data_IF_032311579906
#
_entry.id   IF_032311579906
#
_cell.length_a   1.000
_cell.length_b   1.000
_cell.length_c   1.000
_cell.angle_alpha   90.00
_cell.angle_beta   90.00
_cell.angle_gamma   90.00
#
_symmetry.space_group_name_H-M   'P 1'
#
loop_
_entity.id
_entity.type
_entity.pdbx_description
1 polymer ?
#
# COMPACT_ATOMS: atom_id res chain seq x y z
N UNK A 1 20.36 -8.47 5.42
CA UNK A 1 19.27 -8.65 6.39
C UNK A 1 18.20 -7.77 5.76
N UNK A 2 17.09 -8.24 5.50
CA UNK A 2 15.79 -6.96 5.39
C UNK A 2 15.15 -6.06 6.75
N UNK A 3 15.38 -5.11 6.56
CA UNK A 3 15.01 -4.58 7.35
C UNK A 3 13.68 -3.66 7.67
N UNK A 4 12.51 -3.81 7.75
CA UNK A 4 10.99 -3.04 7.89
C UNK A 4 11.63 -2.09 9.07
N UNK A 5 11.18 -0.70 8.22
CA UNK A 5 11.19 0.63 9.36
C UNK A 5 9.89 0.55 10.35
N UNK A 6 8.89 0.12 9.97
CA UNK A 6 7.37 0.16 11.13
C UNK A 6 6.90 -1.41 10.98
N UNK A 7 6.46 -1.43 11.91
CA UNK A 7 5.76 -2.62 12.34
C UNK A 7 3.92 -2.05 11.53
N UNK A 8 3.19 -3.09 11.19
CA UNK A 8 2.83 -2.63 10.48
C UNK A 8 1.80 -4.10 9.61
N UNK A 9 0.34 -3.99 9.33
CA UNK A 9 0.00 -5.44 8.46
C UNK A 9 0.75 -6.10 7.09
N UNK A 10 1.77 -5.33 6.31
CA UNK A 10 2.19 -5.49 5.06
C UNK A 10 3.78 -6.08 5.73
N UNK A 11 4.55 -5.68 6.96
CA UNK A 11 5.37 -6.24 7.89
C UNK A 11 5.16 -7.59 8.11
N UNK A 12 3.98 -7.62 8.76
CA UNK A 12 3.75 -8.52 9.41
C UNK A 12 3.24 -9.74 8.59
N UNK A 13 2.52 -9.19 7.50
CA UNK A 13 2.59 -10.59 6.66
C UNK A 13 3.57 -11.09 5.68
N UNK A 14 5.25 -9.96 5.57
CA UNK A 14 5.99 -10.49 5.20
C UNK A 14 6.87 -11.20 6.09
N UNK A 15 6.69 -11.22 7.61
CA UNK A 15 7.71 -11.80 8.32
C UNK A 15 7.31 -13.14 8.76
N UNK A 16 5.64 -13.73 8.62
CA UNK A 16 5.20 -14.59 8.45
C UNK A 16 5.89 -15.74 7.42
N UNK A 17 6.21 -15.33 6.19
CA UNK A 17 6.58 -15.87 5.21
C UNK A 17 8.32 -15.69 5.04
N UNK A 18 8.97 -15.14 5.95
CA UNK A 18 10.30 -14.89 5.02
C UNK A 18 10.77 -14.04 6.27
N UNK A 19 12.69 -14.19 6.56
CA UNK A 19 12.88 -13.74 7.44
C UNK A 19 13.04 -12.30 7.18
N UNK A 20 12.84 -11.74 8.74
CA UNK A 20 13.43 -10.34 8.50
C UNK A 20 12.99 -9.65 9.95
N UNK A 21 14.03 -8.45 9.74
CA UNK A 21 13.72 -7.41 11.25
C UNK A 21 13.04 -6.39 10.93
N UNK A 22 11.91 -6.21 12.17
CA UNK A 22 10.82 -4.98 11.79
C UNK A 22 11.65 -4.05 13.55
N UNK A 23 11.45 -3.44 12.98
CA UNK A 23 11.93 -1.75 13.68
C UNK A 23 11.01 -0.69 13.99
N UNK A 24 10.88 0.10 15.36
CA UNK A 24 9.81 0.60 14.96
C UNK A 24 10.81 2.57 15.12
N UNK A 25 11.07 2.38 13.48
CA UNK A 25 12.03 3.93 13.01
C UNK A 25 11.64 4.92 14.32
N UNK A 26 9.88 5.72 14.28
CA UNK A 26 9.90 6.72 14.89
C UNK A 26 9.78 6.61 16.07
N UNK A 27 10.32 5.53 17.07
CA UNK A 27 10.55 5.52 18.59
C UNK A 27 12.07 5.06 18.84
N UNK A 28 12.94 5.00 18.09
CA UNK A 28 14.66 5.00 17.63
C UNK A 28 14.75 6.10 17.70
N UNK A 29 15.83 6.85 18.41
CA UNK A 29 16.87 7.91 18.23
C UNK A 29 17.71 7.85 16.64
N UNK A 30 18.47 8.88 16.59
CA UNK A 30 19.44 8.37 15.66
C UNK A 30 20.49 7.78 15.56
N UNK A 31 20.95 7.48 16.36
CA UNK A 31 22.60 6.76 16.56
C UNK A 31 21.55 5.43 16.74
N UNK A 32 20.34 4.93 17.53
CA UNK A 32 20.05 3.30 17.61
C UNK A 32 19.64 3.51 16.00
N UNK A 33 19.11 3.89 15.18
CA UNK A 33 18.46 3.91 14.27
C UNK A 33 19.55 3.63 13.19
N UNK A 34 20.68 4.42 13.13
CA UNK A 34 21.94 4.16 12.38
C UNK A 34 22.35 2.55 12.64
N UNK A 35 22.86 2.42 13.77
CA UNK A 35 23.41 0.86 13.71
C UNK A 35 22.23 0.07 13.41
N UNK A 36 20.88 0.01 13.22
CA UNK A 36 20.20 -0.95 12.42
C UNK A 36 20.01 -0.63 10.75
N UNK A 37 20.53 0.49 10.43
CA UNK A 37 20.52 1.01 9.13
C UNK A 37 22.38 0.36 8.58
N UNK A 38 23.08 0.01 9.80
CA UNK A 38 24.22 -0.31 8.99
C UNK A 38 23.96 -1.62 9.09
N UNK A 39 23.39 -2.56 9.37
CA UNK A 39 23.65 -3.80 9.37
C UNK A 39 22.48 -4.64 8.81
N UNK A 40 21.77 -3.20 8.00
CA UNK A 40 20.74 -4.27 6.70
C UNK A 40 21.47 -4.08 5.61
N UNK A 41 21.41 -5.06 4.17
CA UNK A 41 21.03 -4.89 3.11
C UNK A 41 19.95 -4.94 2.40
N UNK A 42 19.00 -4.66 2.49
CA UNK A 42 17.81 -4.00 2.25
C UNK A 42 17.17 -3.32 3.35
N UNK A 43 16.61 -2.05 3.22
CA UNK A 43 15.57 -0.95 3.87
C UNK A 43 14.39 -1.21 3.30
N UNK A 44 13.51 -1.94 3.96
CA UNK A 44 11.68 -1.42 3.50
C UNK A 44 11.21 -0.37 4.57
N UNK A 45 11.28 1.06 3.78
CA UNK A 45 10.41 1.68 4.18
C UNK A 45 9.23 1.82 4.38
N UNK A 46 8.11 1.79 5.07
CA UNK A 46 6.84 1.04 5.03
C UNK A 46 5.90 1.82 6.19
N UNK A 47 6.88 2.59 7.05
CA UNK A 47 5.81 3.38 7.89
C UNK A 47 4.90 4.23 7.24
N UNK A 48 3.95 4.54 7.68
CA UNK A 48 2.81 5.69 7.26
C UNK A 48 1.69 5.54 8.45
N UNK A 49 1.16 7.19 8.29
CA UNK A 49 -0.05 6.98 9.08
C UNK A 49 -0.90 7.69 7.78
N UNK A 50 -1.98 6.49 8.17
CA UNK A 50 -3.66 6.19 7.30
C UNK A 50 -4.27 7.31 7.49
N UNK A 51 -4.93 7.80 8.63
CA UNK A 51 -5.62 8.51 9.60
C UNK A 51 -4.98 9.57 10.72
N UNK A 52 -5.41 11.05 10.30
CA UNK A 52 -5.28 12.16 10.71
C UNK A 52 -6.12 12.95 10.67
N UNK A 53 -6.12 14.10 11.91
CA UNK A 53 -6.82 14.74 12.02
C UNK A 53 -6.49 16.52 10.66
N UNK A 54 -5.08 16.50 10.72
CA UNK A 54 -3.96 17.41 9.97
C UNK A 54 -3.30 17.01 9.25
N UNK A 55 -3.21 17.87 8.22
CA UNK A 55 -2.11 17.82 7.53
C UNK A 55 -0.61 17.49 7.68
N UNK A 56 -0.30 18.15 8.88
CA UNK A 56 0.93 18.40 9.62
C UNK A 56 0.80 16.87 10.30
N UNK A 57 0.35 16.60 10.84
CA UNK A 57 0.98 14.74 11.33
C UNK A 57 0.97 14.29 10.46
N UNK A 58 0.35 14.24 8.67
CA UNK A 58 1.00 13.27 7.78
C UNK A 58 1.94 13.59 7.44
N UNK A 59 2.55 14.64 7.37
CA UNK A 59 3.73 15.44 6.84
C UNK A 59 4.97 14.91 7.44
N UNK A 60 4.65 15.17 9.05
CA UNK A 60 6.28 14.35 9.82
C UNK A 60 5.96 12.92 9.93
N UNK A 61 4.44 12.70 10.04
CA UNK A 61 4.57 10.71 9.74
C UNK A 61 5.20 10.26 8.76
N UNK A 62 4.98 10.76 7.42
CA UNK A 62 4.73 10.02 6.06
C UNK A 62 6.12 10.93 5.45
N UNK A 63 6.21 11.77 4.96
CA UNK A 63 7.35 12.88 4.35
C UNK A 63 8.61 12.88 5.85
N UNK A 64 8.51 13.38 6.95
CA UNK A 64 9.52 13.88 7.51
C UNK A 64 9.94 12.23 8.23
N UNK A 65 9.63 11.59 8.68
CA UNK A 65 10.14 10.17 9.00
C UNK A 65 10.94 9.39 7.78
N UNK A 66 10.45 9.29 6.48
CA UNK A 66 10.72 8.93 5.47
C UNK A 66 12.02 9.47 5.02
N UNK A 67 12.50 10.76 5.18
CA UNK A 67 13.11 12.04 5.26
C UNK A 67 14.56 11.50 6.00
N UNK A 68 14.21 11.56 7.21
CA UNK A 68 15.08 11.22 8.12
C UNK A 68 15.76 9.63 8.13
N UNK A 69 14.80 8.72 7.28
CA UNK A 69 15.42 7.35 7.39
C UNK A 69 16.22 7.01 5.92
N UNK A 70 15.95 7.60 5.20
CA UNK A 70 16.91 7.65 4.11
C UNK A 70 18.01 8.89 4.18
N UNK A 71 17.81 9.92 4.72
CA UNK A 71 19.21 10.43 4.96
C UNK A 71 20.38 9.66 6.10
N UNK A 72 19.65 9.14 6.76
CA UNK A 72 20.47 8.33 7.67
C UNK A 72 21.32 7.30 6.76
N UNK A 73 20.09 6.27 6.15
CA UNK A 73 20.74 5.32 5.17
C UNK A 73 21.82 5.80 4.24
N UNK A 74 21.70 6.97 3.68
CA UNK A 74 22.46 7.01 3.05
C UNK A 74 23.92 7.80 3.79
N UNK A 75 24.23 8.26 5.08
CA UNK A 75 25.25 8.62 5.70
C UNK A 75 25.71 7.51 6.04
N UNK A 76 25.22 6.09 6.64
CA UNK A 76 25.88 5.16 7.04
C UNK A 76 25.87 4.16 6.08
N UNK A 77 24.95 3.86 5.34
CA UNK A 77 24.75 2.71 4.15
C UNK A 77 24.72 2.46 2.58
N UNK A 78 25.46 3.64 2.01
CA UNK A 78 24.91 4.24 0.79
C UNK A 78 24.72 2.92 0.17
N UNK A 79 25.34 1.79 -0.50
CA UNK A 79 25.01 0.88 -1.11
C UNK A 79 23.69 0.02 -0.81
N UNK A 80 23.18 0.35 0.41
CA UNK A 80 22.05 -0.64 0.59
C UNK A 80 20.63 -0.23 -0.26
N UNK A 81 20.10 -1.27 -0.79
CA UNK A 81 18.68 -1.05 -1.15
C UNK A 81 17.79 -0.45 -0.22
N UNK A 82 17.23 0.52 -0.92
CA UNK A 82 16.33 1.33 -0.38
C UNK A 82 14.67 1.08 -0.80
N UNK A 83 13.82 0.65 -0.16
CA UNK A 83 12.74 -0.01 -0.73
C UNK A 83 11.82 1.00 -0.22
N UNK A 84 11.18 2.39 -0.65
CA UNK A 84 9.83 3.28 -0.35
C UNK A 84 8.83 2.69 -0.32
N UNK A 85 7.96 2.34 0.47
CA UNK A 85 6.66 1.84 0.30
C UNK A 85 5.62 3.38 0.18
N UNK A 86 5.63 3.32 -1.17
CA UNK A 86 4.24 4.55 -1.52
C UNK A 86 3.06 4.30 -1.65
N UNK A 87 2.48 5.11 -2.66
CA UNK A 87 1.18 4.89 -2.82
C UNK A 87 0.67 5.66 -3.93
N UNK A 88 -0.76 4.74 -4.58
CA UNK A 88 -1.27 5.25 -5.92
C UNK A 88 -2.21 6.31 -6.03
N UNK A 89 -2.39 7.17 -4.94
CA UNK A 89 -3.59 7.66 -4.08
C UNK A 89 -3.86 9.10 -4.95
N UNK A 90 -2.08 9.85 -4.98
CA UNK A 90 -1.68 10.77 -5.83
C UNK A 90 -1.58 11.06 -7.05
N UNK A 91 -2.47 9.95 -7.75
CA UNK A 91 -2.44 9.95 -9.27
C UNK A 91 -3.80 9.93 -10.22
N UNK A 92 -3.63 10.83 -10.90
CA UNK A 92 -4.65 11.29 -11.86
C UNK A 92 -4.58 10.31 -12.93
N UNK A 93 -3.32 9.86 -13.26
CA UNK A 93 -3.85 8.80 -14.65
C UNK A 93 -2.37 8.01 -14.19
N UNK A 94 -1.91 7.08 -14.93
CA UNK A 94 -0.39 6.01 -15.01
C UNK A 94 0.79 7.34 -15.00
N UNK A 95 0.62 7.96 -16.20
CA UNK A 95 2.04 8.87 -16.06
C UNK A 95 1.77 10.19 -15.39
N UNK A 96 0.36 10.79 -14.91
CA UNK A 96 0.41 11.62 -14.44
C UNK A 96 -0.11 12.06 -12.85
N UNK A 97 0.80 13.11 -12.02
CA UNK A 97 -0.08 13.26 -10.97
C UNK A 97 -1.71 14.01 -10.64
N UNK A 98 -2.34 14.03 -9.79
CA UNK A 98 -3.36 14.71 -9.25
C UNK A 98 -2.32 15.99 -9.10
N UNK A 99 -3.63 17.28 -9.10
CA UNK A 99 -2.74 18.60 -9.33
C UNK A 99 -2.84 18.51 -7.00
N UNK A 100 -2.00 19.10 -6.85
CA UNK A 100 -1.72 19.02 -4.76
C UNK A 100 -3.35 19.52 -4.28
N UNK A 101 -3.66 20.78 -5.10
CA UNK A 101 -5.12 20.98 -4.38
C UNK A 101 -6.08 20.43 -4.39
N UNK A 102 -6.08 19.28 -5.35
CA UNK A 102 -6.57 17.84 -5.13
C UNK A 102 -6.45 16.59 -4.43
N UNK A 103 -5.46 16.59 -4.17
CA UNK A 103 -4.94 15.62 -3.14
C UNK A 103 -5.84 15.77 -1.89
N UNK A 104 -6.11 14.42 -1.41
CA UNK A 104 -6.13 14.42 -0.10
C UNK A 104 -4.56 14.89 0.68
N UNK A 105 -5.09 14.97 2.11
CA UNK A 105 -3.49 15.32 2.90
C UNK A 105 -2.79 13.94 2.77
N UNK A 106 -3.37 12.69 3.28
CA UNK A 106 -2.36 11.76 3.10
C UNK A 106 -1.65 11.67 1.71
N UNK A 107 -2.30 11.68 0.30
CA UNK A 107 -2.14 11.49 -0.59
C UNK A 107 -1.03 12.61 -1.02
N UNK A 108 -0.98 13.83 -0.39
CA UNK A 108 0.28 14.64 -0.52
C UNK A 108 1.43 14.20 0.19
N UNK A 109 0.89 14.14 1.40
CA UNK A 109 2.01 13.70 2.16
C UNK A 109 3.25 12.14 1.82
N UNK A 110 2.24 11.44 1.54
CA UNK A 110 3.00 10.16 0.26
C UNK A 110 3.39 10.95 -1.22
N UNK A 111 2.82 11.33 -1.49
CA UNK A 111 3.80 12.23 -3.16
C UNK A 111 5.17 13.16 -2.77
N UNK A 112 5.04 14.08 -1.52
CA UNK A 112 6.38 14.52 -1.14
C UNK A 112 7.39 13.38 -0.60
N UNK A 113 6.90 12.64 0.10
CA UNK A 113 7.86 11.50 0.50
C UNK A 113 8.48 10.76 -0.98
N UNK A 114 7.98 10.44 -1.91
CA UNK A 114 8.19 10.17 -2.87
C UNK A 114 8.94 10.88 -4.39
N UNK A 115 8.72 12.11 -3.82
CA UNK A 115 9.34 13.38 -5.07
C UNK A 115 10.58 13.38 -3.89
N UNK A 116 11.21 13.73 -2.41
CA UNK A 116 11.69 13.28 -2.20
C UNK A 116 12.93 11.89 -1.96
N UNK A 117 12.50 10.94 -2.44
CA UNK A 117 12.79 9.67 -2.68
C UNK A 117 13.67 10.01 -4.14
N UNK A 118 12.84 10.83 -5.23
CA UNK A 118 13.45 10.50 -6.27
C UNK A 118 14.74 11.39 -6.32
N UNK A 119 14.18 12.98 -5.88
CA UNK A 119 15.71 13.69 -5.61
C UNK A 119 16.96 13.58 -4.96
N UNK A 120 16.60 12.48 -4.04
CA UNK A 120 17.94 12.21 -3.19
C UNK A 120 19.19 11.27 -3.98
N UNK A 121 20.54 12.05 -3.27
CA UNK A 121 21.23 11.62 -3.75
C UNK A 121 21.72 9.93 -3.86
N UNK A 122 21.22 9.06 -2.91
CA UNK A 122 21.33 7.84 -2.98
C UNK A 122 20.23 7.29 -4.35
N UNK A 123 19.58 7.71 -4.51
CA UNK A 123 18.30 7.72 -6.33
C UNK A 123 19.50 8.03 -7.04
N UNK A 124 19.70 9.31 -7.77
CA UNK A 124 20.71 9.57 -8.36
C UNK A 124 21.96 8.91 -8.81
N UNK A 125 22.70 9.05 -7.51
CA UNK A 125 24.13 8.10 -7.80
C UNK A 125 24.28 7.08 -7.61
N UNK A 126 23.60 6.14 -7.20
CA UNK A 126 23.41 4.91 -6.40
C UNK A 126 22.31 4.03 -7.01
N UNK A 127 21.38 4.57 -7.84
CA UNK A 127 19.92 3.74 -8.35
C UNK A 127 19.62 2.76 -7.22
N UNK A 128 19.89 3.07 -6.43
CA UNK A 128 19.79 2.48 -5.14
C UNK A 128 18.10 2.21 -4.01
N UNK A 129 17.04 3.54 -4.66
CA UNK A 129 15.93 3.57 -4.21
C UNK A 129 14.65 2.95 -5.25
N UNK A 130 13.52 2.37 -4.73
CA UNK A 130 13.03 2.25 -5.51
C UNK A 130 11.56 2.63 -5.02
N UNK A 131 10.84 3.25 -5.38
CA UNK A 131 9.07 3.80 -5.07
C UNK A 131 8.04 2.32 -5.18
N UNK A 132 7.46 1.62 -4.12
CA UNK A 132 6.83 1.11 -4.86
C UNK A 132 5.56 1.72 -4.51
N UNK A 133 4.62 1.80 -5.37
CA UNK A 133 3.17 2.41 -5.42
C UNK A 133 2.64 0.77 -5.31
N UNK A 134 1.65 0.72 -4.11
CA UNK A 134 0.47 0.10 -4.00
C UNK A 134 -0.40 0.06 -4.37
N UNK A 135 -1.25 -0.87 -4.82
CA UNK A 135 -2.98 -0.40 -5.43
C UNK A 135 -3.82 -0.48 -3.64
N UNK A 136 -4.78 -0.77 -3.64
CA UNK A 136 -5.92 -0.82 -2.60
C UNK A 136 -5.18 -2.08 -1.64
N UNK A 137 -4.66 -2.43 -0.88
CA UNK A 137 -4.52 -3.38 -0.03
C UNK A 137 -5.45 -4.20 0.73
N UNK A 138 -5.94 -5.62 0.52
CA UNK A 138 -7.09 -6.31 1.32
C UNK A 138 -6.85 -6.65 2.20
N UNK A 139 -6.87 -6.01 3.34
CA UNK A 139 -6.14 -6.40 4.88
C UNK A 139 -6.91 -7.95 5.21
N UNK A 140 -8.28 -7.67 4.76
CA UNK A 140 -9.16 -8.68 5.49
C UNK A 140 -9.36 -8.71 7.22
N UNK A 141 -9.05 -7.43 7.60
CA UNK A 141 -9.37 -7.03 9.00
C UNK A 141 -10.94 -5.64 8.43
N UNK A 142 -11.37 -5.90 9.57
CA UNK A 142 -12.65 -5.41 9.96
C UNK A 142 -12.97 -3.55 9.23
N UNK A 143 -11.83 -3.02 9.21
CA UNK A 143 -11.86 -1.75 9.19
C UNK A 143 -10.97 -0.73 8.19
N UNK A 144 -9.71 -1.91 8.09
CA UNK A 144 -8.84 -0.75 7.20
C UNK A 144 -8.96 -0.63 5.82
N UNK A 145 -9.46 -1.38 5.01
CA UNK A 145 -10.12 -1.33 3.79
C UNK A 145 -11.82 -1.54 3.55
N UNK A 146 -12.11 -0.38 2.21
CA UNK A 146 -13.53 -0.36 1.67
C UNK A 146 -13.96 -1.96 1.81
N UNK A 147 -13.19 -2.98 1.28
CA UNK A 147 -13.62 -3.92 0.63
C UNK A 147 -13.68 -5.04 2.17
N UNK A 148 -12.86 -4.88 3.03
CA UNK A 148 -12.75 -5.67 4.70
C UNK A 148 -14.18 -5.31 4.66
N UNK A 149 -14.29 -3.69 4.86
CA UNK A 149 -15.97 -3.43 5.59
C UNK A 149 -16.88 -3.81 5.27
N UNK A 150 -17.20 -3.57 3.31
CA UNK A 150 -18.38 -3.98 3.09
C UNK A 150 -18.85 -5.30 3.71
N UNK A 151 -17.58 -6.40 3.44
CA UNK A 151 -18.10 -7.90 4.56
C UNK A 151 -18.41 -7.97 5.36
N UNK A 152 -17.43 -6.76 6.37
CA UNK A 152 -18.23 -7.01 7.86
C UNK A 152 -19.31 -6.31 8.16
N UNK A 153 -19.52 -5.36 6.99
CA UNK A 153 -21.18 -5.08 7.41
C UNK A 153 -22.02 -5.69 6.95
N UNK A 154 -21.74 -6.70 5.89
CA UNK A 154 -22.92 -7.31 5.14
C UNK A 154 -22.84 -8.64 6.24
N UNK A 155 -21.78 -9.46 7.23
CA UNK A 155 -22.17 -10.57 7.99
C UNK A 155 -22.78 -9.30 9.15
N UNK A 156 -22.24 -8.94 10.26
CA UNK A 156 -22.74 -7.86 11.11
C UNK A 156 -23.84 -7.33 11.11
N UNK A 157 -24.40 -6.24 10.12
CA UNK A 157 -25.10 -5.25 10.02
C UNK A 157 -26.07 -5.98 9.15
N UNK A 158 -26.00 -6.98 8.34
CA UNK A 158 -26.99 -7.19 7.33
C UNK A 158 -27.70 -6.59 6.27
N UNK A 159 -26.45 -5.62 6.28
CA UNK A 159 -26.50 -4.46 5.66
C UNK A 159 -25.06 -3.82 4.92
N UNK A 160 -25.34 -3.66 3.32
CA UNK A 160 -24.37 -3.11 2.68
C UNK A 160 -24.70 -1.36 2.25
N UNK A 161 -23.56 -0.60 2.08
CA UNK A 161 -23.69 0.62 1.54
C UNK A 161 -23.01 1.00 0.18
N UNK A 162 -23.57 1.20 -0.61
CA UNK A 162 -22.72 1.40 -2.19
C UNK A 162 -23.00 3.18 -2.31
N UNK A 163 -21.77 3.91 -2.69
CA UNK A 163 -22.03 4.91 -2.82
C UNK A 163 -22.04 4.89 -4.51
N UNK A 164 -22.82 5.96 -5.27
CA UNK A 164 -23.73 5.79 -6.77
C UNK A 164 -23.73 4.52 -6.94
N UNK A 165 -24.08 3.61 -6.73
CA UNK A 165 -24.69 2.31 -7.44
C UNK A 165 -23.76 1.20 -6.88
N UNK A 166 -22.30 1.41 -6.49
CA UNK A 166 -21.31 0.81 -6.60
C UNK A 166 -20.45 0.41 -7.88
N UNK A 167 -20.88 1.68 -8.94
CA UNK A 167 -19.82 1.45 -10.20
C UNK A 167 -18.53 2.23 -9.85
N UNK A 168 -17.71 2.61 -8.93
CA UNK A 168 -16.43 2.62 -8.76
C UNK A 168 -15.49 1.96 -8.87
N UNK A 169 -14.56 1.58 -9.65
CA UNK A 169 -13.83 0.40 -9.65
C UNK A 169 -12.68 0.81 -8.61
N UNK A 170 -11.64 -0.11 -7.96
CA UNK A 170 -10.88 -0.17 -7.34
C UNK A 170 -9.38 -1.35 -8.00
N UNK A 171 -8.50 -1.86 -7.84
CA UNK A 171 -7.63 -2.41 -7.90
C UNK A 171 -7.28 -2.81 -6.24
N UNK A 172 -7.46 -3.82 -6.40
CA UNK A 172 -6.84 -4.90 -4.97
C UNK A 172 -6.53 -5.72 -5.71
N UNK A 173 -5.38 -5.83 -3.92
CA UNK A 173 -4.28 -6.98 -3.61
C UNK A 173 -4.26 -7.58 -2.31
N UNK A 174 -4.30 -8.65 -2.48
CA UNK A 174 -3.90 -9.17 -0.99
C UNK A 174 -2.91 -9.17 0.04
N UNK A 175 -2.66 -9.33 1.37
CA UNK A 175 -1.63 -8.42 1.89
C UNK A 175 -0.39 -9.35 1.68
N UNK A 176 -1.03 -10.71 1.16
CA UNK A 176 0.31 -11.95 1.70
C UNK A 176 0.95 -11.74 -0.05
N UNK A 177 0.02 -11.97 -0.92
CA UNK A 177 0.55 -11.63 -2.26
C UNK A 177 1.39 -10.04 -2.47
N UNK A 178 1.25 -8.82 -1.61
CA UNK A 178 1.73 -7.68 -1.46
C UNK A 178 3.24 -7.92 -1.07
N UNK A 179 2.96 -8.78 0.07
CA UNK A 179 4.33 -9.49 0.84
C UNK A 179 5.15 -10.27 0.19
N UNK A 180 4.69 -11.20 -1.09
CA UNK A 180 5.46 -12.05 -1.78
C UNK A 180 6.11 -10.98 -3.10
N UNK A 181 5.54 -10.38 -3.86
CA UNK A 181 5.80 -8.96 -4.53
C UNK A 181 6.78 -8.29 -3.86
N UNK A 182 6.91 -7.81 -2.87
CA UNK A 182 7.87 -7.40 -1.57
C UNK A 182 9.17 -7.98 -1.51
N UNK A 183 9.07 -9.34 -1.47
CA UNK A 183 10.31 -10.70 -1.25
C UNK A 183 10.78 -10.66 -2.65
N UNK A 184 10.02 -10.87 -3.59
CA UNK A 184 10.69 -10.25 -5.49
C UNK A 184 11.50 -9.03 -5.35
N UNK A 185 11.15 -8.39 -4.93
CA UNK A 185 11.75 -6.63 -5.36
C UNK A 185 13.23 -6.99 -4.48
N UNK A 186 13.11 -7.26 -2.88
CA UNK A 186 14.01 -7.45 -1.85
C UNK A 186 15.44 -8.19 -2.59
N UNK A 187 15.44 -9.08 -3.45
CA UNK A 187 16.23 -10.10 -3.88
C UNK A 187 16.49 -9.66 -5.69
N UNK A 188 15.63 -8.75 -6.39
CA UNK A 188 16.09 -8.47 -7.75
C UNK A 188 16.85 -7.73 -8.26
N UNK A 189 17.91 -7.71 -9.11
CA UNK A 189 19.39 -6.65 -8.97
C UNK A 189 19.25 -5.71 -8.94
N UNK A 190 18.52 -5.43 -10.13
CA UNK A 190 17.87 -4.05 -10.96
C UNK A 190 16.57 -4.32 -10.77
N UNK A 191 16.21 -2.70 -10.11
CA UNK A 191 14.74 -2.17 -10.15
C UNK A 191 14.61 -1.16 -10.70
N UNK A 192 13.41 -0.60 -11.04
CA UNK A 192 13.35 0.61 -11.43
C UNK A 192 13.24 1.04 -10.61
N UNK A 193 13.32 2.86 -10.66
CA UNK A 193 13.14 3.93 -9.95
C UNK A 193 11.55 3.99 -8.80
N UNK A 194 10.58 3.94 -10.11
CA UNK A 194 9.29 3.38 -9.42
C UNK A 194 8.76 2.01 -9.95
N UNK A 195 7.62 1.29 -9.26
CA UNK A 195 7.11 0.33 -9.51
C UNK A 195 5.93 -0.06 -9.12
N UNK A 196 4.99 0.10 -9.82
CA UNK A 196 3.60 -0.17 -9.15
C UNK A 196 3.39 -1.81 -9.27
N UNK A 197 2.52 -2.06 -8.13
CA UNK A 197 2.31 -3.44 -7.42
C UNK A 197 0.91 -3.22 -7.34
N UNK A 198 -0.20 -3.44 -8.14
CA UNK A 198 -1.38 -3.92 -8.19
C UNK A 198 -2.24 -5.28 -9.46
N UNK A 199 -3.29 -5.39 -9.07
CA UNK A 199 -3.72 -7.29 -9.87
C UNK A 199 -4.05 -6.34 -11.52
N UNK A 200 -3.86 -5.23 -11.73
CA UNK A 200 -4.38 -4.97 -13.05
C UNK A 200 -6.12 -5.46 -13.80
N UNK A 201 -6.66 -5.82 -12.64
CA UNK A 201 -7.99 -6.22 -12.62
C UNK A 201 -8.82 -5.75 -11.77
N UNK A 202 -8.74 -4.15 -12.27
CA UNK A 202 -10.10 -3.41 -11.32
C UNK A 202 -11.42 -4.02 -11.29
N UNK A 203 -11.92 -4.32 -9.48
CA UNK A 203 -13.21 -4.93 -9.72
C UNK A 203 -14.31 -3.33 -9.17
N UNK A 204 -15.75 -3.24 -9.34
CA UNK A 204 -16.57 -2.13 -9.22
C UNK A 204 -17.24 -2.65 -7.19
N UNK A 205 -17.57 -1.97 -6.80
CA UNK A 205 -18.03 -2.07 -5.45
C UNK A 205 -19.27 -2.72 -6.02
N UNK A 206 -20.19 -2.87 -6.91
CA UNK A 206 -21.17 -3.16 -8.01
C UNK A 206 -21.14 -4.78 -7.57
N UNK A 207 -19.91 -5.15 -8.17
CA UNK A 207 -19.72 -6.64 -8.27
C UNK A 207 -19.21 -7.39 -6.82
N UNK A 208 -18.75 -6.95 -5.89
CA UNK A 208 -18.37 -7.17 -4.97
C UNK A 208 -19.61 -7.32 -3.93
N UNK A 209 -21.01 -6.42 -4.56
CA UNK A 209 -22.03 -6.44 -3.81
C UNK A 209 -22.99 -7.69 -3.92
N UNK A 210 -22.72 -7.81 -5.80
CA UNK A 210 -23.43 -9.15 -6.30
C UNK A 210 -23.13 -10.19 -5.29
N UNK A 211 -21.59 -10.86 -5.41
CA UNK A 211 -21.15 -11.75 -4.71
C UNK A 211 -21.81 -11.85 -3.37
N UNK A 212 -21.71 -10.62 -2.67
CA UNK A 212 -22.73 -11.34 -0.83
C UNK A 212 -24.00 -11.30 -1.17
N UNK A 213 -24.79 -10.42 -1.82
CA UNK A 213 -26.22 -10.74 -1.93
C UNK A 213 -26.84 -12.29 -2.75
N UNK A 214 -25.58 -12.80 -3.77
CA UNK A 214 -25.80 -13.82 -4.09
C UNK A 214 -25.77 -14.82 -3.31
N UNK A 215 -24.57 -14.96 -1.91
CA UNK A 215 -24.41 -15.55 -0.97
C UNK A 215 -25.12 -15.49 0.36
N UNK A 216 -26.13 -14.43 0.38
CA UNK A 216 -27.23 -14.31 1.47
C UNK A 216 -27.58 -13.45 1.08
N UNK A 217 -29.03 -13.48 0.50
CA UNK A 217 -30.07 -12.56 -0.30
C UNK A 217 -30.77 -11.57 1.21
N UNK A 218 -30.51 -12.33 2.51
CA UNK A 218 -30.90 -11.08 3.88
C UNK A 218 -30.00 -9.81 4.03
N UNK A 219 -29.20 -9.41 3.17
CA UNK A 219 -28.50 -8.73 3.33
C UNK A 219 -29.00 -7.76 2.45
N UNK A 220 -29.34 -6.45 2.94
CA UNK A 220 -29.76 -4.99 2.63
C UNK A 220 -28.54 -4.41 1.68
N UNK A 221 -28.62 -4.20 0.46
CA UNK A 221 -28.15 -2.81 -0.14
C UNK A 221 -28.69 -1.23 -0.06
N UNK A 222 -28.09 -0.21 0.42
CA UNK A 222 -28.28 0.87 0.38
C UNK A 222 -27.36 1.89 -0.18
N UNK A 223 -28.01 2.69 -1.40
CA UNK A 223 -27.07 3.39 -2.34
C UNK A 223 -27.03 4.75 -1.76
N UNK A 224 -26.41 5.53 -1.69
CA UNK A 224 -25.60 6.77 -1.45
C UNK A 224 -25.02 7.33 -2.30
N UNK A 225 -25.52 8.76 -2.66
CA UNK A 225 -25.23 9.56 -3.88
C UNK A 225 -24.29 10.26 -2.97
N UNK A 226 -23.25 10.36 -3.62
CA UNK A 226 -22.11 11.36 -3.35
C UNK A 226 -21.13 11.99 -4.61
N UNK A 227 -20.98 12.84 -4.28
CA UNK A 227 -20.19 13.98 -5.15
C UNK A 227 -18.41 12.56 -5.16
N UNK A 228 -18.28 12.16 -5.88
CA UNK A 228 -17.10 11.32 -6.19
C UNK A 228 -16.27 11.67 -6.70
N UNK A 229 -14.91 11.59 -6.75
CA UNK A 229 -13.42 12.47 -6.74
C UNK A 229 -13.52 10.90 -7.70
N UNK A 230 -13.05 10.87 -9.18
CA UNK A 230 -12.42 9.57 -10.16
C UNK A 230 -11.31 9.63 -9.46
N UNK A 231 -11.10 8.45 -9.01
CA UNK A 231 -9.50 7.33 -8.62
C UNK A 231 -9.45 6.44 -9.81
N UNK A 232 -7.81 6.44 -9.95
CA UNK A 232 -7.31 5.93 -10.64
C UNK A 232 -7.52 4.55 -10.13
N UNK A 233 -7.45 3.28 -10.98
CA UNK A 233 -7.92 1.88 -10.98
C UNK A 233 -7.57 1.39 -12.31
N UNK A 234 -7.12 1.67 -13.21
CA UNK A 234 -6.35 1.02 -14.19
C UNK A 234 -4.86 1.62 -13.82
N UNK A 235 -4.33 0.66 -13.41
CA UNK A 235 -2.58 1.13 -14.06
C UNK A 235 -1.76 0.26 -14.15
N UNK A 236 -0.46 0.48 -14.46
CA UNK A 236 0.34 -0.43 -15.81
C UNK A 236 1.25 -1.17 -14.60
N UNK A 237 1.13 -2.11 -15.32
CA UNK A 237 1.64 -3.53 -14.08
C UNK A 237 3.19 -3.65 -15.11
N UNK A 238 3.63 -3.34 -16.49
CA UNK A 238 4.46 -3.98 -16.57
C UNK A 238 5.84 -4.43 -16.35
N UNK A 239 6.58 -3.33 -15.95
CA UNK A 239 7.49 -3.47 -14.75
C UNK A 239 7.11 -4.82 -13.75
N UNK A 240 6.01 -4.87 -13.27
CA UNK A 240 5.69 -5.98 -12.10
C UNK A 240 5.81 -7.13 -12.79
N UNK A 241 5.21 -7.76 -14.07
CA UNK A 241 5.15 -8.86 -14.97
C UNK A 241 6.49 -9.11 -15.42
N UNK A 242 7.94 -8.23 -15.71
CA UNK A 242 8.75 -8.82 -16.48
C UNK A 242 9.54 -9.23 -14.40
N UNK A 243 9.40 -8.81 -13.40
CA UNK A 243 9.50 -9.75 -11.99
C UNK A 243 9.20 -11.07 -12.26
N UNK A 244 7.69 -11.56 -12.67
CA UNK A 244 7.15 -12.94 -12.76
C UNK A 244 5.97 -12.59 -11.75
N UNK A 245 4.86 -12.67 -13.07
CA UNK A 245 3.55 -12.81 -12.08
C UNK A 245 3.31 -13.53 -10.74
N UNK A 246 2.38 -13.03 -10.11
CA UNK A 246 1.87 -13.85 -8.90
C UNK A 246 0.13 -14.11 -9.31
N UNK A 247 0.19 -15.11 -9.76
CA UNK A 247 -1.68 -15.11 -9.71
C UNK A 247 -2.54 -15.57 -8.67
N UNK A 248 -3.74 -14.91 -8.68
CA UNK A 248 -4.31 -14.77 -7.47
C UNK A 248 -5.90 -14.53 -8.14
N UNK A 249 -7.02 -14.97 -7.69
CA UNK A 249 -8.11 -14.33 -8.62
C UNK A 249 -8.88 -13.54 -6.82
N UNK A 250 -8.80 -12.30 -7.22
CA UNK A 250 -9.40 -11.31 -6.20
C UNK A 250 -11.00 -12.08 -5.63
N UNK A 251 -11.98 -12.33 -6.63
CA UNK A 251 -13.23 -12.85 -6.21
C UNK A 251 -13.23 -14.57 -5.29
N UNK A 252 -12.20 -15.09 -5.76
CA UNK A 252 -12.16 -16.53 -4.61
C UNK A 252 -11.36 -15.80 -3.21
N UNK A 253 -10.37 -14.88 -3.05
CA UNK A 253 -9.99 -14.17 -1.85
C UNK A 253 -11.03 -13.36 -1.27
N UNK A 254 -11.96 -12.53 -1.65
CA UNK A 254 -13.30 -12.32 -1.40
C UNK A 254 -14.04 -13.22 -0.60
N UNK A 255 -14.28 -14.65 -1.14
CA UNK A 255 -15.28 -15.39 -1.09
C UNK A 255 -15.00 -16.02 0.40
N UNK A 256 -13.53 -16.44 0.52
CA UNK A 256 -13.00 -17.30 1.33
C UNK A 256 -13.02 -16.05 2.96
N UNK A 257 -12.58 -14.46 2.51
CA UNK A 257 -13.18 -13.37 3.35
C UNK A 257 -14.15 -13.39 4.07
N UNK A 258 -15.21 -14.00 3.37
CA UNK A 258 -16.33 -14.13 3.45
C UNK A 258 -16.94 -15.36 4.56
N UNK A 259 -16.37 -16.23 4.03
CA UNK A 259 -16.42 -17.77 4.79
C UNK A 259 -15.89 -17.19 5.97
N UNK A 260 -14.84 -16.78 6.23
CA UNK A 260 -14.12 -16.69 8.07
C UNK A 260 -15.02 -15.89 8.60
N UNK A 261 -15.67 -14.84 7.79
CA UNK A 261 -16.76 -14.20 8.96
C UNK A 261 -18.36 -15.02 9.00
N UNK A 262 -18.00 -16.25 9.01
CA UNK A 262 -19.46 -16.60 8.73
C UNK A 262 -20.46 -16.66 7.71
N UNK A 263 -20.24 -15.94 6.70
CA UNK A 263 -21.46 -14.82 5.27
C UNK A 263 -21.68 -16.37 4.75
#
# INVERSE_FOLDING_TARGET
MILFTASGALSAAFAKQYPCQIISARKLNDAELTEKLEAASVVVHNAALLQANVLSEYMDANYGLTKRVLDLTYKTNPKVRFINVSSMSFLETADAYLPTEKMTDYAYSKYEAEQYCNQHPLSKKHENVTNVRFSTLFYQDETRDGLSKLGFDAVHKKQISLINDGNAKRDFIPLDVAAAYLKKLTTTNVLPAVINVASGKPLSFKHLSDLILKRDPSVKSLNLEQKTVNVLSDFPIDALKELGEIEFDMDLEFAEYLSRLAL
#
